data_IF_731610360172
#
_entry.id   IF_731610360172
#
_cell.length_a   1.000
_cell.length_b   1.000
_cell.length_c   1.000
_cell.angle_alpha   90.00
_cell.angle_beta   90.00
_cell.angle_gamma   90.00
#
_symmetry.space_group_name_H-M   'P 1'
#
loop_
_entity.id
_entity.type
_entity.pdbx_description
1 polymer ?
#
# COMPACT_ATOMS: atom_id res chain seq x y z
N UNK A 1 -14.26 27.96 -10.78
CA UNK A 1 -15.35 26.88 -9.72
C UNK A 1 -13.99 26.17 -8.51
N UNK A 2 -14.91 27.57 -7.21
CA UNK A 2 -13.90 27.49 -6.18
C UNK A 2 -14.55 26.24 -5.07
N UNK A 3 -14.44 24.69 -5.98
CA UNK A 3 -14.88 23.52 -4.85
C UNK A 3 -13.94 23.18 -4.92
N UNK A 4 -14.02 22.58 -3.24
CA UNK A 4 -13.22 22.12 -2.43
C UNK A 4 -13.02 20.95 -2.94
N UNK A 5 -11.27 20.02 -3.02
CA UNK A 5 -11.17 18.36 -3.39
C UNK A 5 -10.66 18.14 -2.22
N UNK A 6 -10.84 17.01 -2.01
CA UNK A 6 -9.67 16.31 -1.11
C UNK A 6 -9.60 14.51 -1.85
N UNK A 7 -8.27 14.89 -2.03
CA UNK A 7 -7.49 13.57 -2.88
C UNK A 7 -6.47 12.65 -1.73
N UNK A 8 -6.50 11.71 -1.99
CA UNK A 8 -6.32 10.36 -1.16
C UNK A 8 -5.65 8.90 -1.93
N UNK A 9 -4.71 8.61 -1.70
CA UNK A 9 -4.85 6.96 -2.30
C UNK A 9 -5.55 6.07 -1.96
N UNK A 10 -5.89 5.38 -2.49
CA UNK A 10 -6.93 4.20 -2.37
C UNK A 10 -6.68 2.77 -1.87
N UNK A 11 -5.09 2.74 -1.54
CA UNK A 11 -4.63 1.84 -0.88
C UNK A 11 -4.59 2.09 0.63
N UNK A 12 -4.62 3.23 1.19
CA UNK A 12 -4.32 3.99 2.70
C UNK A 12 -5.44 3.61 3.57
N UNK A 13 -4.44 3.39 4.59
CA UNK A 13 -5.74 3.27 6.31
C UNK A 13 -5.78 3.99 7.30
N UNK A 14 -7.45 4.57 7.06
CA UNK A 14 -7.29 5.68 8.03
C UNK A 14 -8.07 5.63 9.04
N UNK A 15 -8.07 4.61 10.30
CA UNK A 15 -8.75 4.66 11.83
C UNK A 15 -9.42 5.55 11.85
N UNK A 16 -10.25 5.69 12.57
CA UNK A 16 -11.36 6.56 13.03
C UNK A 16 -11.72 7.58 12.23
N UNK A 17 -12.51 7.42 10.99
CA UNK A 17 -12.66 8.62 9.96
C UNK A 17 -13.70 9.36 10.59
N UNK A 18 -14.26 9.79 11.59
CA UNK A 18 -15.07 10.68 11.88
C UNK A 18 -14.40 11.56 12.72
N UNK A 19 -12.99 11.82 13.12
CA UNK A 19 -11.79 12.58 13.38
C UNK A 19 -10.90 12.99 12.31
N UNK A 20 -11.06 11.94 11.05
CA UNK A 20 -10.47 12.45 9.83
C UNK A 20 -11.56 13.83 9.37
N UNK A 21 -12.76 13.46 8.84
CA UNK A 21 -13.52 14.36 8.94
C UNK A 21 -13.88 16.16 9.66
N UNK A 22 -13.66 15.70 10.73
CA UNK A 22 -13.72 16.62 11.78
C UNK A 22 -12.78 17.61 11.41
N UNK A 23 -11.07 17.27 10.75
CA UNK A 23 -10.36 17.99 10.94
C UNK A 23 -10.61 18.35 9.27
N UNK A 24 -10.93 18.04 8.10
CA UNK A 24 -11.38 17.86 6.69
C UNK A 24 -12.54 19.43 7.21
N UNK A 25 -13.26 19.32 7.75
CA UNK A 25 -14.55 20.58 7.95
C UNK A 25 -13.97 21.60 9.02
N UNK A 26 -13.57 21.51 9.98
CA UNK A 26 -12.58 22.11 10.89
C UNK A 26 -11.94 23.48 9.96
N UNK A 27 -11.16 22.78 9.30
CA UNK A 27 -9.86 23.33 7.88
C UNK A 27 -10.77 24.05 6.75
N UNK A 28 -11.64 23.24 6.33
CA UNK A 28 -12.77 23.76 5.06
C UNK A 28 -12.64 25.48 4.45
N UNK A 29 -12.75 26.51 5.79
CA UNK A 29 -12.61 27.81 6.10
C UNK A 29 -11.49 28.51 5.38
N UNK A 30 -10.33 27.77 6.21
CA UNK A 30 -8.82 28.12 5.83
C UNK A 30 -8.58 28.26 4.14
N UNK A 31 -9.01 27.10 3.31
CA UNK A 31 -9.24 26.90 2.18
C UNK A 31 -9.29 28.09 1.15
N UNK A 32 -9.13 28.92 0.71
CA UNK A 32 -8.78 29.96 0.12
C UNK A 32 -7.42 30.04 -0.85
N UNK A 33 -7.81 30.93 -1.76
CA UNK A 33 -6.63 31.81 -2.93
C UNK A 33 -5.83 30.07 -3.21
N UNK A 34 -5.29 30.38 -3.54
CA UNK A 34 -4.16 29.04 -4.33
C UNK A 34 -3.53 28.26 -3.33
N UNK A 35 -3.94 28.27 -2.12
CA UNK A 35 -3.51 27.32 -1.10
C UNK A 35 -3.67 26.23 -0.98
N UNK A 36 -2.69 25.51 -0.88
CA UNK A 36 -2.52 23.47 -0.78
C UNK A 36 -2.54 23.31 0.82
N UNK A 37 -3.58 22.28 1.25
CA UNK A 37 -3.37 21.45 2.13
C UNK A 37 -2.75 20.22 2.29
N UNK A 38 -1.75 19.85 3.42
CA UNK A 38 -1.14 18.58 3.21
C UNK A 38 -1.32 18.33 4.69
N UNK A 39 -1.40 17.02 4.43
CA UNK A 39 -1.53 15.98 6.06
C UNK A 39 -0.36 15.05 6.59
N UNK A 40 -0.09 15.65 7.80
CA UNK A 40 0.78 14.99 8.38
C UNK A 40 0.46 14.05 9.80
N UNK A 41 1.47 13.09 9.32
CA UNK A 41 1.64 11.86 10.42
C UNK A 41 2.57 11.84 11.28
N UNK A 42 2.70 12.10 12.24
CA UNK A 42 3.94 11.72 13.34
C UNK A 42 4.98 10.36 13.11
N UNK A 43 6.14 10.52 12.70
CA UNK A 43 6.61 9.53 12.16
C UNK A 43 6.75 8.73 13.82
N UNK A 44 7.22 7.21 13.62
CA UNK A 44 7.56 6.49 14.53
C UNK A 44 8.33 5.71 14.61
N UNK A 45 9.01 6.16 12.73
CA UNK A 45 10.59 5.53 12.64
C UNK A 45 11.00 6.49 11.26
N UNK A 46 12.75 6.35 11.08
CA UNK A 46 13.41 7.36 10.28
C UNK A 46 12.91 6.19 9.14
N UNK A 47 11.89 6.41 8.00
CA UNK A 47 11.79 6.32 6.99
C UNK A 47 12.00 6.82 5.39
N UNK A 48 12.50 5.85 4.22
CA UNK A 48 12.99 6.72 3.42
C UNK A 48 11.71 6.72 2.50
N UNK A 49 10.77 6.17 2.51
CA UNK A 49 9.42 5.28 1.40
C UNK A 49 8.45 7.15 1.35
N UNK A 50 8.78 7.83 2.46
CA UNK A 50 7.76 9.07 2.61
C UNK A 50 8.60 10.27 2.42
N UNK A 51 7.97 11.10 1.70
CA UNK A 51 7.80 12.69 2.37
C UNK A 51 7.69 13.28 3.79
N UNK A 52 8.86 14.55 4.09
CA UNK A 52 8.55 15.03 5.11
C UNK A 52 7.90 16.21 5.11
N UNK A 53 8.05 17.15 6.07
CA UNK A 53 7.69 18.72 6.25
C UNK A 53 7.77 19.13 7.71
N UNK A 54 8.32 20.17 7.80
CA UNK A 54 8.35 20.96 9.00
C UNK A 54 7.68 22.08 8.79
N UNK A 55 6.84 22.41 10.26
CA UNK A 55 5.66 23.63 10.29
C UNK A 55 6.20 24.83 11.00
N UNK A 56 6.03 25.75 10.34
CA UNK A 56 6.37 27.20 11.65
C UNK A 56 4.89 27.22 12.01
N UNK A 57 4.88 27.54 13.73
CA UNK A 57 3.77 28.02 14.33
C UNK A 57 3.24 29.26 13.63
N UNK A 58 2.42 29.85 12.49
CA UNK A 58 1.72 31.01 12.22
C UNK A 58 0.68 31.56 12.93
N UNK A 59 -0.63 30.79 12.71
CA UNK A 59 -1.88 30.91 13.81
C UNK A 59 -2.51 30.09 14.51
N UNK A 60 -2.65 29.74 15.17
CA UNK A 60 -3.59 29.11 16.14
C UNK A 60 -4.13 27.96 15.24
N UNK A 61 -4.69 28.01 14.32
CA UNK A 61 -5.55 26.80 14.03
C UNK A 61 -4.63 26.59 12.65
N UNK A 62 -3.77 27.25 11.86
CA UNK A 62 -3.55 26.41 10.51
C UNK A 62 -1.78 26.36 10.59
N UNK A 63 -1.13 25.61 10.15
CA UNK A 63 0.34 25.25 10.42
C UNK A 63 0.94 25.65 8.99
N UNK A 64 1.76 26.85 9.22
CA UNK A 64 2.61 26.70 7.39
C UNK A 64 3.56 25.56 7.42
N UNK A 65 3.92 25.42 6.29
CA UNK A 65 5.13 24.21 5.88
C UNK A 65 6.00 25.03 5.41
N UNK A 66 6.95 24.96 6.32
CA UNK A 66 8.68 25.98 6.15
C UNK A 66 9.34 25.08 5.64
N UNK A 67 9.36 23.56 5.13
CA UNK A 67 10.14 23.04 5.01
C UNK A 67 9.67 21.77 4.42
N UNK A 68 9.88 21.22 2.79
CA UNK A 68 9.45 19.78 2.14
C UNK A 68 10.59 19.47 2.14
N UNK A 69 10.90 17.85 2.19
CA UNK A 69 11.59 16.81 1.72
C UNK A 69 11.09 15.73 1.11
N UNK A 70 11.30 15.64 -0.11
CA UNK A 70 10.80 14.53 -0.41
C UNK A 70 11.98 13.19 -0.21
N UNK A 71 11.61 11.44 0.53
CA UNK A 71 12.06 10.89 0.23
C UNK A 71 13.41 10.80 0.94
N UNK A 72 13.67 11.55 1.76
CA UNK A 72 15.15 11.71 2.45
C UNK A 72 15.91 9.97 2.51
N UNK A 73 17.16 10.06 2.73
CA UNK A 73 18.19 8.81 3.22
C UNK A 73 17.91 8.90 4.83
N UNK A 74 18.12 7.93 5.55
CA UNK A 74 17.57 7.37 7.23
C UNK A 74 18.51 8.17 7.78
N UNK A 75 19.39 8.90 7.38
CA UNK A 75 20.50 9.76 8.39
C UNK A 75 19.63 11.02 8.49
N UNK A 76 19.25 11.58 7.32
CA UNK A 76 18.32 13.04 6.85
C UNK A 76 17.51 12.89 7.74
N UNK A 77 16.80 11.57 7.47
CA UNK A 77 15.19 11.88 8.06
C UNK A 77 15.33 11.06 9.68
N UNK A 78 16.25 10.62 10.29
CA UNK A 78 16.61 10.88 11.82
C UNK A 78 16.98 12.31 12.34
N UNK A 79 17.70 13.05 11.83
CA UNK A 79 17.87 14.26 11.76
C UNK A 79 16.34 15.42 11.80
N UNK A 80 15.28 14.97 11.18
CA UNK A 80 14.53 16.13 10.18
C UNK A 80 13.32 15.58 11.24
N UNK A 81 13.32 14.47 11.96
CA UNK A 81 12.39 13.70 13.07
C UNK A 81 12.68 14.69 14.15
N UNK A 82 14.16 14.63 14.58
CA UNK A 82 14.49 15.48 15.95
C UNK A 82 14.16 16.94 16.15
N UNK A 83 13.55 17.49 14.59
CA UNK A 83 13.72 18.54 14.28
C UNK A 83 11.88 18.69 14.52
N UNK A 84 11.01 18.04 14.56
CA UNK A 84 9.66 18.11 14.97
C UNK A 84 9.33 17.71 13.35
N UNK A 85 9.66 17.14 12.45
CA UNK A 85 9.25 17.02 10.92
C UNK A 85 7.74 15.91 11.31
N UNK A 86 6.91 15.64 10.45
CA UNK A 86 6.44 14.94 9.87
C UNK A 86 6.15 14.21 8.32
N UNK A 87 5.78 12.91 8.48
CA UNK A 87 5.41 12.63 7.31
C UNK A 87 4.41 13.10 6.71
N UNK A 88 4.74 13.28 5.12
CA UNK A 88 4.05 13.01 4.28
C UNK A 88 2.93 12.40 4.32
N UNK A 89 1.26 12.43 4.13
CA UNK A 89 0.96 11.32 4.46
C UNK A 89 0.15 10.82 2.99
N UNK A 90 0.08 11.57 1.82
CA UNK A 90 -0.07 12.13 0.49
C UNK A 90 -1.29 12.10 0.24
N UNK A 91 -1.88 12.83 1.09
CA UNK A 91 -3.57 13.24 1.83
C UNK A 91 -3.37 14.72 1.19
N UNK A 92 -4.17 15.27 0.08
CA UNK A 92 -4.20 16.64 -0.26
C UNK A 92 -5.66 17.42 -0.03
N UNK A 93 -5.86 18.71 0.22
CA UNK A 93 -6.97 19.19 0.34
C UNK A 93 -6.80 20.63 -0.26
N UNK A 94 -6.90 20.82 -1.54
CA UNK A 94 -7.08 21.87 -2.47
C UNK A 94 -8.40 21.96 -3.57
N UNK A 95 -8.76 23.38 -3.49
CA UNK A 95 -9.47 24.05 -4.45
C UNK A 95 -9.15 23.54 -6.09
N UNK A 96 -10.21 23.13 -6.91
CA UNK A 96 -10.25 22.93 -8.63
C UNK A 96 -9.31 24.04 -9.15
N UNK A 97 -9.75 24.89 -8.84
CA UNK A 97 -8.91 26.70 -9.61
C UNK A 97 -7.56 26.15 -9.22
N UNK A 98 -7.01 26.24 -7.89
CA UNK A 98 -5.92 25.95 -7.19
C UNK A 98 -4.99 24.97 -8.32
N UNK A 99 -5.75 24.03 -7.89
CA UNK A 99 -4.71 22.45 -9.05
C UNK A 99 -4.27 22.87 -10.29
N UNK A 100 -5.25 23.30 -10.87
CA UNK A 100 -5.74 23.67 -12.62
C UNK A 100 -4.11 25.13 -12.97
N UNK A 101 -4.60 26.13 -11.44
CA UNK A 101 -3.53 27.41 -11.98
C UNK A 101 -1.99 27.18 -11.77
N UNK A 102 -1.87 25.53 -10.59
CA UNK A 102 -0.67 25.02 -10.19
C UNK A 102 0.16 24.31 -11.57
N UNK A 103 -1.01 23.56 -12.03
CA UNK A 103 0.01 22.63 -13.16
C UNK A 103 -0.03 23.91 -14.38
N UNK A 104 -0.87 24.63 -14.41
CA UNK A 104 -0.47 25.87 -16.15
C UNK A 104 0.85 26.24 -15.23
N UNK A 105 0.86 26.45 -14.27
CA UNK A 105 2.10 27.24 -14.64
C UNK A 105 3.73 26.69 -13.61
N UNK A 106 3.71 24.87 -13.54
CA UNK A 106 5.17 24.89 -13.24
C UNK A 106 5.15 23.50 -14.11
N UNK A 107 4.28 22.97 -14.44
CA UNK A 107 3.55 21.84 -15.44
C UNK A 107 2.71 21.83 -16.75
N UNK A 108 3.47 23.08 -16.99
CA UNK A 108 2.56 23.48 -18.70
C UNK A 108 2.18 22.38 -19.45
N UNK A 109 3.17 21.55 -19.81
CA UNK A 109 3.07 20.47 -20.91
C UNK A 109 1.83 19.52 -20.56
N UNK A 110 2.45 19.21 -19.07
CA UNK A 110 1.57 18.04 -18.43
C UNK A 110 -0.24 18.46 -18.39
N UNK A 111 -0.40 20.28 -18.23
CA UNK A 111 -1.54 20.58 -18.28
C UNK A 111 -2.41 20.20 -19.68
N UNK A 112 -1.48 20.60 -20.33
CA UNK A 112 -2.27 20.50 -22.15
C UNK A 112 -2.74 19.14 -22.57
N UNK A 113 -1.96 18.20 -22.37
CA UNK A 113 -1.65 17.00 -22.18
C UNK A 113 -2.94 16.15 -21.73
N UNK A 114 -2.88 16.55 -20.54
CA UNK A 114 -4.23 16.28 -19.61
C UNK A 114 -5.57 16.34 -20.38
N UNK A 115 -5.92 18.00 -20.54
CA UNK A 115 -6.85 18.19 -21.09
C UNK A 115 -7.21 17.81 -22.54
N UNK A 116 -6.27 18.12 -23.57
CA UNK A 116 -6.16 17.59 -24.80
C UNK A 116 -7.05 16.11 -24.70
N UNK A 117 -6.22 15.04 -23.52
CA UNK A 117 -7.12 13.77 -23.14
C UNK A 117 -8.28 13.80 -23.23
N UNK A 118 -8.78 14.53 -21.83
CA UNK A 118 -9.84 15.05 -21.79
C UNK A 118 -11.27 15.35 -22.60
N UNK A 119 -10.45 16.41 -23.63
CA UNK A 119 -11.54 16.82 -24.98
C UNK A 119 -11.71 15.60 -25.84
N UNK A 120 -10.73 15.09 -26.09
CA UNK A 120 -10.73 13.98 -26.89
C UNK A 120 -11.26 12.66 -26.37
N UNK A 121 -11.75 12.62 -24.89
CA UNK A 121 -12.40 11.37 -24.04
C UNK A 121 -13.61 10.66 -24.98
N UNK A 122 -13.89 9.58 -25.17
CA UNK A 122 -15.12 9.00 -25.33
C UNK A 122 -16.03 8.57 -23.80
N UNK A 123 -17.34 9.35 -24.23
CA UNK A 123 -18.34 8.95 -23.26
C UNK A 123 -19.47 7.53 -23.34
N UNK A 124 -19.30 6.54 -22.65
CA UNK A 124 -19.92 5.30 -22.80
C UNK A 124 -20.10 4.91 -21.07
N UNK A 125 -21.54 4.66 -21.13
CA UNK A 125 -21.80 3.39 -19.84
C UNK A 125 -21.88 5.23 -18.66
N UNK A 126 -22.34 6.37 -19.24
CA UNK A 126 -21.56 7.41 -17.86
C UNK A 126 -20.02 6.70 -17.80
N UNK A 127 -19.28 6.72 -18.03
CA UNK A 127 -17.64 6.70 -18.21
C UNK A 127 -16.88 6.94 -19.18
N UNK A 128 -15.96 8.10 -18.94
CA UNK A 128 -14.96 9.09 -19.84
C UNK A 128 -14.13 7.68 -20.06
N UNK A 129 -13.58 7.61 -21.13
CA UNK A 129 -12.29 7.17 -21.50
C UNK A 129 -11.50 8.28 -22.25
N UNK A 130 -10.57 8.40 -21.39
CA UNK A 130 -9.60 9.26 -22.11
C UNK A 130 -8.81 8.67 -23.52
N UNK A 131 -8.26 10.06 -24.02
CA UNK A 131 -7.67 10.00 -25.15
C UNK A 131 -6.48 9.03 -24.89
N UNK A 132 -6.01 7.75 -25.11
CA UNK A 132 -4.83 6.83 -24.35
C UNK A 132 -3.19 7.74 -25.30
N UNK A 133 -3.73 7.94 -26.17
CA UNK A 133 -2.32 8.97 -26.93
C UNK A 133 -2.25 10.34 -26.34
N UNK A 134 -2.72 11.01 -25.94
CA UNK A 134 -2.71 12.35 -25.51
C UNK A 134 -2.30 12.11 -24.26
N UNK A 135 -2.92 11.09 -23.24
CA UNK A 135 -2.51 10.89 -21.93
C UNK A 135 -1.25 10.53 -21.68
N UNK A 136 -0.59 9.62 -22.65
CA UNK A 136 0.65 9.14 -22.97
C UNK A 136 1.36 10.06 -23.05
N UNK A 137 1.38 11.13 -23.92
CA UNK A 137 2.73 12.17 -23.80
C UNK A 137 3.46 12.59 -22.31
N UNK A 138 2.57 12.09 -21.00
CA UNK A 138 2.45 12.72 -19.88
C UNK A 138 4.19 11.82 -19.59
N UNK A 139 5.09 12.91 -19.10
CA UNK A 139 5.54 11.79 -17.93
C UNK A 139 5.58 11.68 -16.75
N UNK A 140 5.72 10.26 -16.56
CA UNK A 140 5.49 9.52 -14.93
C UNK A 140 6.06 10.87 -13.75
N UNK A 141 5.15 11.28 -12.78
CA UNK A 141 5.82 12.15 -11.99
C UNK A 141 4.78 12.14 -11.13
N UNK A 142 5.64 12.41 -9.62
CA UNK A 142 4.19 12.11 -8.71
C UNK A 142 3.90 13.47 -8.32
N UNK A 143 2.71 14.26 -7.60
CA UNK A 143 2.19 15.68 -7.56
C UNK A 143 3.26 15.60 -6.61
N UNK A 144 4.29 15.24 -5.66
CA UNK A 144 4.87 16.21 -4.66
C UNK A 144 6.37 16.62 -5.22
N UNK A 145 6.79 16.00 -6.60
CA UNK A 145 7.95 16.35 -7.27
C UNK A 145 7.24 17.14 -8.22
N UNK A 146 5.97 16.80 -8.35
CA UNK A 146 4.98 17.89 -9.93
C UNK A 146 5.33 19.23 -9.44
N UNK A 147 4.85 19.40 -8.15
CA UNK A 147 3.75 20.92 -7.19
C UNK A 147 4.44 21.28 -6.44
N UNK A 148 4.40 20.00 -5.52
CA UNK A 148 4.79 20.20 -4.12
C UNK A 148 5.88 21.33 -3.85
N UNK A 149 7.34 20.18 -4.11
CA UNK A 149 8.52 20.77 -3.89
C UNK A 149 8.65 22.45 -4.62
N UNK A 150 8.05 23.06 -5.70
CA UNK A 150 7.81 23.96 -6.42
C UNK A 150 6.79 25.36 -5.95
N UNK A 151 6.23 24.92 -4.51
CA UNK A 151 5.07 25.62 -3.42
C UNK A 151 6.00 26.30 -2.39
N UNK A 152 6.14 27.48 -2.22
CA UNK A 152 6.48 28.33 -1.10
C UNK A 152 5.28 28.46 0.22
N UNK A 153 3.83 28.20 -0.61
CA UNK A 153 3.24 28.44 0.22
C UNK A 153 2.11 27.34 0.31
N UNK A 154 2.32 26.27 1.17
CA UNK A 154 2.00 25.36 2.08
C UNK A 154 0.97 24.81 3.13
N UNK A 155 -0.04 24.61 3.04
CA UNK A 155 -0.19 24.41 4.74
C UNK A 155 -0.77 22.88 4.97
N UNK A 156 -0.38 22.50 6.45
CA UNK A 156 -0.44 21.37 6.89
C UNK A 156 -1.69 21.59 7.78
N UNK A 157 -2.42 20.21 8.01
CA UNK A 157 -3.42 19.72 8.71
C UNK A 157 -2.51 18.50 9.86
N UNK A 158 -2.46 18.46 10.38
CA UNK A 158 -1.66 17.28 11.84
C UNK A 158 -2.80 16.69 12.12
N UNK A 159 -2.44 15.12 11.59
CA UNK A 159 -3.16 14.35 11.83
C UNK A 159 -2.83 13.46 13.48
N UNK A 160 -3.72 13.57 14.19
CA UNK A 160 -3.41 12.46 15.62
C UNK A 160 -4.03 11.61 15.69
N UNK A 161 -4.12 10.55 14.45
CA UNK A 161 -5.14 9.10 14.37
C UNK A 161 -3.90 8.17 13.53
N UNK A 162 -4.40 6.84 14.04
CA UNK A 162 -3.52 5.91 13.42
C UNK A 162 -3.72 6.19 11.95
N UNK A 163 -3.11 5.97 10.99
CA UNK A 163 -2.66 5.88 9.71
C UNK A 163 -1.83 5.13 9.06
N UNK A 164 -1.54 4.08 8.07
CA UNK A 164 -0.83 3.53 7.20
C UNK A 164 -1.22 3.48 5.74
N UNK A 165 -0.20 3.71 4.98
CA UNK A 165 -0.19 3.75 3.60
C UNK A 165 -0.70 2.50 3.12
N UNK A 166 -0.10 1.05 3.99
CA UNK A 166 -0.24 -0.55 3.47
C UNK A 166 0.20 -0.93 2.17
N UNK A 167 1.52 0.29 2.03
CA UNK A 167 2.30 -0.10 0.50
C UNK A 167 2.88 -1.15 0.77
N UNK A 168 3.83 -1.64 1.99
CA UNK A 168 4.36 -2.89 2.08
C UNK A 168 3.95 -4.20 2.43
N UNK A 169 4.05 -5.02 2.07
CA UNK A 169 3.66 -6.39 3.48
C UNK A 169 3.92 -6.49 4.81
N UNK A 170 4.69 -6.05 5.19
CA UNK A 170 5.24 -5.79 5.94
C UNK A 170 4.28 -4.78 6.96
N UNK A 171 4.01 -3.77 6.53
CA UNK A 171 2.71 -2.49 6.70
C UNK A 171 1.54 -3.55 7.24
N UNK A 172 0.93 -4.29 6.44
CA UNK A 172 0.23 -5.35 6.43
C UNK A 172 -0.25 -6.17 7.21
N UNK A 173 0.95 -6.95 7.56
CA UNK A 173 1.19 -7.85 8.92
C UNK A 173 1.04 -7.41 10.03
N UNK A 174 2.24 -5.97 9.56
CA UNK A 174 1.95 -5.37 11.49
C UNK A 174 0.66 -4.90 11.50
N UNK A 175 -0.12 -4.39 10.73
CA UNK A 175 -1.43 -3.91 10.91
C UNK A 175 -2.83 -5.14 11.54
N UNK A 176 -2.23 -6.22 10.63
CA UNK A 176 -2.81 -7.60 10.67
C UNK A 176 -2.61 -8.01 12.62
N UNK A 177 -1.36 -8.25 13.07
CA UNK A 177 -1.31 -8.50 13.96
C UNK A 177 -1.62 -7.53 15.16
N UNK A 178 -1.84 -6.06 15.12
CA UNK A 178 -2.00 -5.57 15.84
C UNK A 178 -4.03 -5.40 16.32
N UNK A 179 -4.31 -5.87 14.88
CA UNK A 179 -5.75 -5.92 14.90
C UNK A 179 -6.57 -7.70 14.89
N UNK A 180 -5.59 -8.45 15.18
CA UNK A 180 -6.10 -10.39 15.16
C UNK A 180 -7.44 -10.70 15.59
N UNK A 181 -7.40 -9.90 16.95
CA UNK A 181 -9.05 -10.22 17.60
C UNK A 181 -10.00 -9.78 16.58
N UNK A 182 -9.86 -8.16 16.09
CA UNK A 182 -11.01 -7.63 14.79
C UNK A 182 -11.70 -8.62 14.07
N UNK A 183 -10.29 -8.98 13.19
CA UNK A 183 -10.88 -9.90 11.93
C UNK A 183 -11.13 -11.14 12.52
N UNK A 184 -10.72 -12.00 13.67
CA UNK A 184 -10.75 -13.56 13.14
C UNK A 184 -11.34 -13.80 15.03
N UNK A 185 -12.96 -13.75 14.40
CA UNK A 185 -14.02 -14.16 15.20
C UNK A 185 -14.01 -15.86 15.49
N UNK A 186 -13.72 -16.71 14.40
CA UNK A 186 -13.56 -18.04 14.84
C UNK A 186 -12.13 -17.85 13.96
N UNK A 187 -11.31 -18.86 14.77
CA UNK A 187 -9.80 -19.43 13.93
C UNK A 187 -10.09 -20.45 13.23
N UNK A 188 -10.22 -20.13 11.88
CA UNK A 188 -10.16 -21.87 11.33
C UNK A 188 -8.96 -22.13 10.71
N UNK A 189 -8.17 -22.95 11.72
CA UNK A 189 -6.66 -23.64 11.90
C UNK A 189 -6.99 -24.84 11.67
N UNK A 190 -6.48 -24.76 10.21
CA UNK A 190 -6.29 -26.16 9.76
C UNK A 190 -5.08 -26.83 10.41
N UNK A 191 -5.26 -28.09 10.89
CA UNK A 191 -3.44 -29.07 11.22
C UNK A 191 -3.18 -29.68 9.74
N UNK A 192 -2.21 -30.06 9.70
CA UNK A 192 -1.66 -30.80 8.36
C UNK A 192 -0.66 -31.66 8.66
N UNK A 193 -0.06 -32.68 8.19
CA UNK A 193 1.72 -33.64 8.64
C UNK A 193 2.10 -32.36 8.41
N UNK A 194 2.52 -31.43 7.48
CA UNK A 194 3.95 -30.64 7.52
C UNK A 194 3.60 -29.17 8.56
N UNK A 195 2.70 -29.35 9.64
CA UNK A 195 2.10 -28.09 10.36
C UNK A 195 0.72 -27.38 10.34
N UNK A 196 0.35 -26.40 10.08
CA UNK A 196 -1.18 -25.69 10.19
C UNK A 196 -1.12 -24.73 8.84
N UNK A 197 -2.17 -24.57 8.83
CA UNK A 197 -2.70 -23.13 8.09
C UNK A 197 -3.42 -22.41 8.81
N UNK A 198 -3.89 -20.79 8.73
CA UNK A 198 -5.05 -20.62 9.88
C UNK A 198 -5.79 -19.56 8.01
N UNK A 199 -6.86 -19.62 7.90
CA UNK A 199 -7.66 -18.66 7.13
C UNK A 199 -7.86 -17.35 7.56
N UNK A 200 -7.08 -16.52 7.37
CA UNK A 200 -7.05 -15.03 7.87
C UNK A 200 -8.22 -14.26 7.63
N UNK A 201 -8.42 -14.03 6.35
CA UNK A 201 -9.50 -12.91 5.53
C UNK A 201 -9.69 -13.92 4.23
N UNK A 202 -11.32 -13.55 3.96
CA UNK A 202 -11.44 -13.72 2.88
C UNK A 202 -12.53 -13.16 1.95
N UNK A 203 -12.07 -12.36 0.68
CA UNK A 203 -12.41 -11.52 0.39
C UNK A 203 -13.56 -12.39 -0.85
N UNK A 204 -14.11 -11.47 -2.29
CA UNK A 204 -14.81 -12.35 -2.89
C UNK A 204 -14.05 -12.58 -3.55
N UNK A 205 -12.73 -12.06 -4.10
CA UNK A 205 -11.71 -12.82 -5.31
C UNK A 205 -10.53 -13.05 -4.59
N UNK A 206 -10.18 -13.10 -3.17
CA UNK A 206 -9.09 -13.40 -2.48
C UNK A 206 -8.95 -14.35 -1.30
N UNK A 207 -8.43 -15.17 -0.50
CA UNK A 207 -8.07 -15.13 0.56
C UNK A 207 -6.59 -15.57 1.25
N UNK A 208 -6.75 -14.70 2.31
CA UNK A 208 -5.32 -14.38 3.17
C UNK A 208 -4.90 -15.55 3.88
N UNK A 209 -4.24 -16.72 4.02
CA UNK A 209 -3.43 -17.17 5.14
C UNK A 209 -2.03 -17.42 5.45
N UNK A 210 -2.44 -17.55 7.36
CA UNK A 210 -1.06 -17.41 7.70
C UNK A 210 -0.56 -19.48 7.70
N UNK A 211 0.50 -19.57 6.83
CA UNK A 211 0.80 -21.15 6.76
C UNK A 211 2.03 -21.30 7.82
N UNK A 212 2.16 -21.88 8.96
CA UNK A 212 2.94 -22.62 9.89
C UNK A 212 3.79 -23.99 9.42
N UNK A 213 4.70 -23.98 8.97
CA UNK A 213 5.81 -25.26 8.22
C UNK A 213 6.94 -25.65 9.73
N UNK A 214 5.95 -26.44 10.07
CA UNK A 214 6.99 -26.97 10.99
C UNK A 214 8.30 -27.71 11.23
N UNK A 215 9.88 -27.72 11.49
CA UNK A 215 11.00 -28.55 11.12
C UNK A 215 10.49 -29.72 10.37
N UNK A 216 11.40 -29.93 9.62
CA UNK A 216 11.39 -31.16 8.64
C UNK A 216 9.70 -30.85 7.28
N UNK A 217 8.83 -30.13 7.88
CA UNK A 217 7.41 -30.18 7.00
C UNK A 217 8.08 -29.95 5.36
N UNK A 218 7.43 -30.18 4.91
CA UNK A 218 7.42 -30.07 3.77
C UNK A 218 5.91 -30.32 2.87
N UNK A 219 5.28 -29.09 2.00
CA UNK A 219 4.00 -29.28 1.35
C UNK A 219 4.12 -29.81 0.34
N UNK A 220 2.84 -30.31 -0.27
CA UNK A 220 3.06 -31.19 -1.66
C UNK A 220 3.64 -30.34 -2.84
N UNK A 221 4.23 -30.69 -4.08
CA UNK A 221 4.92 -29.90 -4.84
C UNK A 221 3.28 -30.22 -6.06
N UNK A 222 2.47 -28.79 -6.42
CA UNK A 222 1.52 -28.70 -6.91
C UNK A 222 1.74 -27.27 -7.36
N UNK A 223 0.20 -27.18 -8.14
CA UNK A 223 0.33 -26.18 -9.20
C UNK A 223 -1.82 -25.57 -8.46
N UNK A 224 -1.83 -24.86 -9.15
CA UNK A 224 -3.03 -23.63 -9.44
C UNK A 224 -3.39 -23.38 -10.83
N UNK A 225 -4.40 -23.78 -11.37
CA UNK A 225 -4.80 -23.24 -12.70
C UNK A 225 -5.71 -21.62 -12.19
N UNK A 226 -6.62 -21.84 -11.21
CA UNK A 226 -7.56 -20.81 -11.08
C UNK A 226 -7.10 -19.43 -10.32
N UNK A 227 -5.74 -19.76 -9.51
CA UNK A 227 -5.58 -18.38 -9.00
C UNK A 227 -3.77 -18.57 -8.72
N UNK A 228 -3.44 -17.19 -8.55
CA UNK A 228 -2.10 -17.02 -8.14
C UNK A 228 -1.49 -16.33 -6.58
N UNK A 229 -0.85 -16.61 -5.96
CA UNK A 229 -0.09 -16.74 -4.76
C UNK A 229 1.36 -15.44 -4.80
N UNK A 230 0.56 -14.54 -3.45
CA UNK A 230 2.05 -14.03 -3.09
C UNK A 230 2.16 -14.61 -1.68
N UNK A 231 3.63 -14.87 -1.46
CA UNK A 231 4.04 -15.29 -0.48
C UNK A 231 4.72 -14.15 0.22
N UNK A 232 4.71 -14.13 2.16
CA UNK A 232 5.70 -13.28 2.43
C UNK A 232 6.36 -14.14 3.25
N UNK A 233 7.22 -14.24 3.46
CA UNK A 233 8.30 -14.62 4.84
C UNK A 233 8.14 -14.10 5.82
N UNK A 234 7.26 -14.24 6.89
CA UNK A 234 7.42 -13.65 8.64
C UNK A 234 8.73 -13.96 9.30
N UNK A 235 9.16 -15.32 9.21
CA UNK A 235 9.46 -16.03 10.10
C UNK A 235 10.39 -17.59 9.54
N UNK A 236 11.41 -17.26 9.95
CA UNK A 236 12.03 -18.79 9.11
C UNK A 236 12.95 -18.47 7.96
N UNK A 237 13.45 -19.60 7.25
CA UNK A 237 14.23 -19.30 6.21
C UNK A 237 13.91 -20.50 5.24
N UNK A 238 12.54 -20.63 4.71
CA UNK A 238 11.82 -21.85 3.55
C UNK A 238 12.82 -22.34 2.50
N UNK A 239 12.78 -23.19 1.99
CA UNK A 239 13.54 -23.84 0.58
C UNK A 239 11.94 -23.40 0.26
N UNK A 240 12.07 -22.82 -1.22
CA UNK A 240 10.86 -22.58 -2.11
C UNK A 240 11.47 -23.48 -3.41
N UNK A 241 10.42 -24.71 -3.96
CA UNK A 241 10.46 -24.67 -5.12
C UNK A 241 9.43 -23.82 -6.42
N UNK A 242 9.92 -23.38 -7.36
CA UNK A 242 8.93 -22.96 -8.13
C UNK A 242 9.64 -23.30 -10.02
N UNK A 243 8.50 -23.99 -9.98
CA UNK A 243 8.83 -24.58 -11.81
C UNK A 243 10.12 -25.35 -11.51
N UNK A 244 10.97 -25.34 -11.94
CA UNK A 244 12.88 -25.94 -12.15
C UNK A 244 13.52 -25.55 -11.00
N UNK A 245 13.24 -24.64 -10.36
CA UNK A 245 14.83 -24.13 -9.60
C UNK A 245 13.89 -24.12 -8.51
N UNK A 246 14.75 -24.19 -7.58
CA UNK A 246 14.93 -24.23 -5.67
C UNK A 246 16.05 -23.40 -5.41
N UNK A 247 15.31 -22.60 -4.54
CA UNK A 247 16.16 -21.67 -3.37
C UNK A 247 15.56 -21.58 -2.24
N UNK A 248 16.53 -20.75 -1.27
CA UNK A 248 15.91 -20.15 0.25
C UNK A 248 15.36 -18.79 0.05
N UNK A 249 14.71 -18.34 1.01
CA UNK A 249 14.13 -17.18 1.39
C UNK A 249 14.14 -17.12 2.76
N UNK A 250 14.55 -15.44 2.73
CA UNK A 250 14.55 -15.31 4.70
C UNK A 250 13.64 -14.87 4.91
N UNK A 251 13.48 -13.88 6.38
CA UNK A 251 12.11 -13.07 6.99
C UNK A 251 12.19 -11.86 6.00
N UNK A 252 11.21 -11.14 5.95
CA UNK A 252 11.11 -10.25 5.06
C UNK A 252 11.02 -10.01 3.10
N UNK A 253 11.40 -11.60 3.12
CA UNK A 253 11.36 -11.38 1.39
C UNK A 253 9.88 -12.25 1.31
N UNK A 254 9.74 -11.95 -0.20
CA UNK A 254 8.56 -11.57 -1.11
C UNK A 254 8.68 -12.97 -2.41
N UNK A 255 7.60 -13.38 -2.31
CA UNK A 255 7.95 -14.31 -3.50
C UNK A 255 6.52 -14.60 -4.40
N UNK A 256 6.45 -14.19 -5.49
CA UNK A 256 5.15 -14.08 -6.62
C UNK A 256 4.98 -15.23 -7.20
N UNK A 257 3.87 -16.08 -7.12
CA UNK A 257 3.42 -17.67 -7.58
C UNK A 257 2.54 -17.26 -8.75
N UNK A 258 2.53 -17.11 -10.00
CA UNK A 258 1.89 -17.26 -11.25
C UNK A 258 0.66 -18.61 -11.27
N UNK A 259 -0.35 -18.69 -11.78
CA UNK A 259 -1.46 -19.19 -12.06
C UNK A 259 0.00 -20.27 -12.69
N UNK A 260 -0.63 -21.53 -12.53
CA UNK A 260 -0.37 -23.00 -13.31
C UNK A 260 1.71 -23.17 -13.33
N UNK A 261 2.00 -21.96 -12.46
CA UNK A 261 3.13 -22.70 -11.75
C UNK A 261 3.38 -23.59 -10.91
N UNK A 262 4.41 -24.41 -11.39
CA UNK A 262 4.43 -25.87 -9.91
C UNK A 262 5.31 -25.08 -9.06
N UNK A 263 4.78 -25.54 -7.53
CA UNK A 263 5.54 -24.67 -6.20
C UNK A 263 5.33 -25.90 -5.24
N UNK A 264 6.15 -25.54 -4.37
CA UNK A 264 6.59 -26.49 -3.00
C UNK A 264 6.90 -25.49 -1.98
N UNK A 265 7.16 -25.40 -0.59
CA UNK A 265 7.37 -24.87 0.58
C UNK A 265 8.25 -26.72 1.21
N UNK A 266 9.40 -26.01 1.60
CA UNK A 266 9.98 -27.11 2.42
C UNK A 266 10.86 -26.35 3.79
N UNK A 267 10.71 -26.66 5.18
CA UNK A 267 11.59 -26.04 5.85
C UNK A 267 12.49 -27.23 6.43
N UNK A 268 13.63 -26.87 5.50
CA UNK A 268 15.16 -27.94 6.33
C UNK A 268 15.24 -27.40 7.16
N UNK A 269 15.24 -26.24 8.32
CA UNK A 269 15.70 -25.80 9.67
C UNK A 269 14.96 -26.14 10.59
N UNK A 270 15.68 -25.98 12.31
CA UNK A 270 15.27 -26.38 12.98
C UNK A 270 13.80 -24.75 13.41
N UNK A 271 14.23 -23.91 12.93
CA UNK A 271 13.19 -22.63 13.51
C UNK A 271 11.92 -23.06 12.13
N UNK A 272 10.88 -23.04 12.77
CA UNK A 272 9.61 -22.76 12.14
C UNK A 272 9.43 -21.81 11.12
N UNK A 273 8.95 -22.09 9.89
CA UNK A 273 8.53 -21.01 9.29
C UNK A 273 7.19 -20.74 9.32
N UNK A 274 6.97 -19.24 8.97
CA UNK A 274 5.99 -18.87 9.08
C UNK A 274 5.63 -18.03 7.64
N UNK A 275 4.91 -17.78 6.61
CA UNK A 275 4.32 -17.16 5.68
C UNK A 275 2.98 -16.69 5.70
N UNK A 276 2.89 -15.34 5.54
CA UNK A 276 1.74 -14.84 4.88
C UNK A 276 1.19 -15.29 3.61
N UNK A 277 0.44 -15.72 2.96
CA UNK A 277 -0.19 -16.29 1.57
C UNK A 277 -1.40 -15.30 1.25
N UNK A 278 -1.25 -14.47 0.07
CA UNK A 278 -2.27 -13.97 -0.63
C UNK A 278 -2.70 -14.33 -1.72
N UNK A 279 -3.83 -15.21 -1.66
CA UNK A 279 -4.57 -15.91 -2.99
C UNK A 279 -5.34 -15.33 -3.86
N UNK A 280 -4.85 -14.87 -4.71
CA UNK A 280 -5.96 -13.88 -5.90
C UNK A 280 -6.54 -15.04 -6.95
N UNK A 281 -7.72 -15.24 -6.83
CA UNK A 281 -8.57 -15.87 -7.99
C UNK A 281 -9.65 -16.33 -8.13
N UNK A 282 -10.53 -17.09 -9.42
CA UNK A 282 -11.44 -16.98 -9.27
C UNK A 282 -12.38 -18.58 -8.36
N UNK A 283 -11.22 -19.21 -8.17
CA UNK A 283 -11.16 -20.42 -7.34
C UNK A 283 -10.32 -20.42 -6.43
N UNK A 284 -10.99 -20.55 -4.93
CA UNK A 284 -9.84 -20.16 -3.45
C UNK A 284 -10.17 -21.42 -2.65
N UNK A 285 -10.72 -22.95 -3.01
CA UNK A 285 -11.25 -23.95 -2.59
C UNK A 285 -9.75 -24.97 -2.68
N UNK A 286 -9.53 -26.21 -2.25
CA UNK A 286 -8.83 -26.79 -2.27
C UNK A 286 -8.50 -27.95 -3.57
N UNK A 287 -10.24 -28.10 -4.08
CA UNK A 287 -10.35 -28.74 -5.53
C UNK A 287 -9.26 -27.80 -6.53
N UNK A 288 -8.52 -26.57 -6.29
CA UNK A 288 -7.82 -25.84 -7.77
C UNK A 288 -6.40 -26.66 -7.10
N UNK A 289 -6.17 -27.29 -6.43
CA UNK A 289 -5.02 -28.26 -5.77
C UNK A 289 -4.67 -29.20 -6.73
N UNK A 290 -3.86 -29.19 -7.94
CA UNK A 290 -3.18 -30.17 -8.58
C UNK A 290 -2.02 -30.52 -8.20
N UNK A 291 -2.25 -32.06 -7.25
CA UNK A 291 -0.51 -32.46 -6.42
C UNK A 291 0.58 -33.24 -7.45
N UNK A 292 1.52 -33.22 -7.70
CA UNK A 292 2.56 -33.96 -8.28
C UNK A 292 3.46 -35.11 -7.30
N UNK A 293 3.69 -34.29 -6.57
CA UNK A 293 4.43 -35.26 -5.04
C UNK A 293 4.05 -34.74 -4.52
N UNK A 294 3.83 -35.79 -3.29
CA UNK A 294 3.55 -35.60 -1.70
C UNK A 294 3.99 -36.58 -1.00
N UNK A 295 4.74 -36.87 0.05
CA UNK A 295 5.07 -37.50 1.11
C UNK A 295 4.42 -37.77 1.57
N UNK A 296 3.23 -37.46 2.02
CA UNK A 296 2.13 -37.81 2.59
C UNK A 296 1.21 -38.93 2.38
N UNK A 297 1.39 -38.59 1.16
CA UNK A 297 0.39 -40.20 0.51
C UNK A 297 -0.93 -39.07 0.36
N UNK A 298 -1.33 -37.97 -0.10
CA UNK A 298 -2.71 -37.27 -0.59
C UNK A 298 -2.53 -36.97 -2.00
N UNK A 299 -1.81 -38.18 -2.90
CA UNK A 299 -1.67 -37.79 -4.17
C UNK A 299 -2.62 -38.80 -4.95
N UNK A 300 -3.85 -38.71 -5.30
CA UNK A 300 -4.60 -39.59 -5.92
C UNK A 300 -4.18 -40.32 -7.23
#
# INVERSE_FOLDING_TARGET
>A
QKQPMLFFSADHLIEKLSKFNREIKKNKKYLSGKNIFIFGIKPNTPSNQFGYFITNNIKKNVKKVSKFIEKPNELKAKRIIKKGAYWNAGIFFIRKDSIIYNYKKYQKKMYLNCFSAVKKSKLRNNIYFLNKREFKKNTSKSFDYAILEKLKDINAIKLNLPWSDLGSWKEICLYYNKHKKKFFKKKNVFYRPWGRYVNLYKGKNFLIKELYVKHKGILSLQKHYHRAEHWVITQGQPKITLNKKSFCKKANETIFIPKGAIHRIANPHTVPVKIIEAQIGSILKESDIVRFKDIYGRVK
#
